data_IF_223063984376
#
_entry.id   IF_223063984376
#
_cell.length_a   1.000
_cell.length_b   1.000
_cell.length_c   1.000
_cell.angle_alpha   90.00
_cell.angle_beta   90.00
_cell.angle_gamma   90.00
#
_symmetry.space_group_name_H-M   'P 1'
#
loop_
_entity.id
_entity.type
_entity.pdbx_description
1 polymer ?
#
# COMPACT_ATOMS: atom_id res chain seq x y z
N UNK A 1 13.01 3.81 2.11
CA UNK A 1 12.05 2.79 1.94
C UNK A 1 13.25 2.14 0.55
N UNK A 2 13.68 0.96 0.72
CA UNK A 2 13.91 -0.05 0.33
C UNK A 2 13.07 -0.64 -0.85
N UNK A 3 13.86 -0.34 -1.85
CA UNK A 3 12.88 -1.03 -3.23
C UNK A 3 12.86 -2.60 -3.49
N UNK A 4 14.07 -3.26 -3.04
CA UNK A 4 13.96 -4.91 -2.96
C UNK A 4 13.47 -5.57 -2.34
N UNK A 5 12.81 -4.51 -1.23
CA UNK A 5 11.93 -4.73 0.39
C UNK A 5 10.45 -4.71 -0.61
N UNK A 6 10.02 -3.95 -1.02
CA UNK A 6 8.80 -3.95 -2.05
C UNK A 6 8.87 -5.04 -2.75
N UNK A 7 9.46 -5.03 -3.52
CA UNK A 7 9.78 -5.85 -4.36
C UNK A 7 9.26 -7.58 -3.99
N UNK A 8 9.91 -7.73 -3.46
CA UNK A 8 9.95 -9.01 -2.56
C UNK A 8 8.77 -9.56 -2.01
N UNK A 9 8.00 -8.46 -1.30
CA UNK A 9 6.87 -8.49 -0.73
C UNK A 9 5.81 -8.50 -1.47
N UNK A 10 5.51 -7.56 -2.65
CA UNK A 10 4.89 -7.95 -3.69
C UNK A 10 5.03 -9.41 -3.98
N UNK A 11 5.99 -10.32 -4.32
CA UNK A 11 5.85 -11.43 -4.99
C UNK A 11 5.40 -12.19 -3.73
N UNK A 12 5.42 -11.76 -2.17
CA UNK A 12 5.30 -13.12 -1.03
C UNK A 12 3.98 -12.77 -1.22
N UNK A 13 2.90 -11.72 -1.26
CA UNK A 13 1.66 -11.10 -1.34
C UNK A 13 0.67 -11.78 -2.64
N UNK A 14 1.09 -12.28 -3.67
CA UNK A 14 0.70 -12.90 -5.18
C UNK A 14 0.80 -14.20 -4.75
N UNK A 15 1.83 -14.48 -4.14
CA UNK A 15 1.98 -16.14 -4.10
C UNK A 15 1.16 -16.42 -3.04
N UNK A 16 0.88 -15.90 -2.21
CA UNK A 16 0.45 -16.25 -0.98
C UNK A 16 -1.59 -15.89 -1.69
N UNK A 17 -1.81 -15.13 -2.14
CA UNK A 17 -3.19 -15.28 -3.08
C UNK A 17 -3.37 -16.62 -3.86
N UNK A 18 -2.43 -16.77 -4.24
CA UNK A 18 -2.21 -18.07 -5.51
C UNK A 18 -2.62 -19.06 -4.79
N UNK A 19 -1.71 -19.59 -3.60
CA UNK A 19 -1.89 -20.48 -3.04
C UNK A 19 -3.26 -20.44 -1.88
N UNK A 20 -4.02 -19.51 -1.92
CA UNK A 20 -5.25 -19.76 -1.47
C UNK A 20 -6.62 -20.02 -2.49
N UNK A 21 -5.90 -20.02 -3.70
CA UNK A 21 -6.74 -20.60 -5.26
C UNK A 21 -7.27 -19.18 -5.35
N UNK A 22 -6.93 -18.33 -5.42
CA UNK A 22 -7.23 -16.69 -5.83
C UNK A 22 -6.15 -16.44 -6.93
N UNK A 23 -6.42 -16.65 -8.01
CA UNK A 23 -5.65 -16.58 -9.38
C UNK A 23 -6.27 -15.56 -10.32
N UNK A 24 -7.26 -15.12 -9.98
CA UNK A 24 -8.21 -13.98 -10.24
C UNK A 24 -8.70 -13.09 -9.26
N UNK A 25 -8.96 -11.94 -9.40
CA UNK A 25 -9.44 -10.92 -8.06
C UNK A 25 -10.62 -10.05 -9.17
N UNK A 26 -11.63 -10.41 -8.70
CA UNK A 26 -12.91 -9.37 -9.93
C UNK A 26 -13.01 -7.88 -9.23
N UNK A 27 -13.09 -6.96 -9.86
CA UNK A 27 -12.84 -5.51 -9.23
C UNK A 27 -13.85 -5.21 -10.04
N UNK A 28 -15.36 -4.96 -9.42
CA UNK A 28 -16.42 -4.22 -9.81
C UNK A 28 -16.32 -2.90 -9.63
N UNK A 29 -15.43 -2.09 -9.00
CA UNK A 29 -15.46 -0.72 -8.87
C UNK A 29 -14.79 0.16 -9.87
N UNK A 30 -15.19 0.74 -11.03
CA UNK A 30 -14.65 1.04 -11.72
C UNK A 30 -13.97 3.07 -11.50
N UNK A 31 -14.66 3.35 -10.33
CA UNK A 31 -14.03 4.74 -10.16
C UNK A 31 -13.43 4.40 -8.90
N UNK A 32 -12.19 5.17 -8.27
CA UNK A 32 -11.56 5.46 -6.93
C UNK A 32 -11.50 6.89 -6.96
N UNK A 33 -11.74 7.30 -5.37
CA UNK A 33 -11.52 9.05 -5.40
C UNK A 33 -9.55 8.63 -5.01
N UNK A 34 -9.47 9.77 -6.01
CA UNK A 34 -8.36 10.98 -6.65
C UNK A 34 -7.99 11.64 -4.89
N UNK A 35 -7.09 11.87 -4.03
CA UNK A 35 -6.81 12.88 -3.57
C UNK A 35 -5.56 13.75 -4.10
N UNK A 36 -6.08 15.11 -3.87
CA UNK A 36 -5.10 15.65 -4.81
C UNK A 36 -3.32 15.40 -4.11
N UNK A 37 -2.45 15.71 -4.63
CA UNK A 37 -1.17 15.17 -3.85
C UNK A 37 -0.93 16.50 -2.94
N UNK A 38 -0.93 17.38 -2.91
CA UNK A 38 -1.10 18.78 -2.16
C UNK A 38 -1.77 18.54 -0.73
N UNK A 39 -3.06 17.64 -1.12
CA UNK A 39 -3.87 17.87 -0.27
C UNK A 39 -3.79 16.34 1.06
N UNK A 40 -2.70 15.61 0.35
CA UNK A 40 -2.52 14.00 0.98
C UNK A 40 -1.90 14.03 2.38
N UNK A 41 -1.28 14.72 2.75
CA UNK A 41 -0.37 14.70 3.62
C UNK A 41 -0.93 16.02 4.80
N UNK A 42 -2.22 16.56 4.01
CA UNK A 42 -3.05 17.30 4.96
C UNK A 42 -3.87 16.82 5.87
N UNK A 43 -3.91 16.91 7.47
CA UNK A 43 -4.10 16.35 8.58
C UNK A 43 -5.14 17.58 9.25
N UNK A 44 -5.49 18.77 9.03
CA UNK A 44 -6.06 19.57 9.32
C UNK A 44 -7.07 19.97 8.26
N UNK A 45 -8.44 19.90 8.59
CA UNK A 45 -9.41 20.71 7.56
C UNK A 45 -10.94 19.81 7.57
N UNK A 46 -11.63 20.63 8.11
CA UNK A 46 -13.17 19.89 8.22
C UNK A 46 -13.95 19.30 7.23
N UNK A 47 -13.73 18.07 7.64
CA UNK A 47 -14.42 16.60 6.66
C UNK A 47 -12.92 16.03 7.04
N UNK A 48 -13.02 14.76 7.12
CA UNK A 48 -13.93 13.56 7.41
C UNK A 48 -13.51 13.19 8.66
N UNK A 49 -14.37 12.10 8.89
CA UNK A 49 -14.12 11.03 9.84
C UNK A 49 -13.12 9.75 9.25
N UNK A 50 -12.07 10.16 8.65
CA UNK A 50 -11.18 9.31 7.93
C UNK A 50 -10.05 8.72 8.96
N UNK A 51 -9.83 7.34 9.15
CA UNK A 51 -8.97 7.14 10.05
C UNK A 51 -7.54 7.33 9.30
N UNK A 52 -6.49 7.62 10.49
CA UNK A 52 -5.30 8.41 9.59
C UNK A 52 -4.13 6.92 9.63
N UNK A 53 -3.90 7.17 8.20
CA UNK A 53 -2.37 6.28 8.57
C UNK A 53 -1.34 6.61 8.43
N UNK A 54 -0.39 5.86 8.62
CA UNK A 54 0.89 5.62 8.83
C UNK A 54 2.21 5.19 7.38
N UNK A 55 2.66 5.97 6.87
CA UNK A 55 3.64 5.38 6.27
C UNK A 55 4.87 4.87 6.64
N UNK A 56 5.06 5.15 8.14
CA UNK A 56 6.04 4.51 8.41
C UNK A 56 5.47 3.17 9.28
N UNK A 57 4.54 2.91 9.90
CA UNK A 57 4.16 1.87 10.43
C UNK A 57 3.78 0.84 9.13
N UNK A 58 3.27 1.51 8.20
CA UNK A 58 2.93 0.76 6.88
C UNK A 58 3.91 -0.35 6.29
N UNK A 59 5.39 0.82 6.26
CA UNK A 59 6.62 0.50 5.86
C UNK A 59 6.91 -0.42 6.85
N UNK A 60 6.94 -0.40 8.11
CA UNK A 60 7.63 -1.35 9.31
C UNK A 60 7.06 -3.07 9.00
N UNK A 61 5.73 -2.56 8.81
CA UNK A 61 4.69 -3.86 8.71
C UNK A 61 5.31 -5.05 7.54
N UNK A 62 5.56 -3.72 6.18
CA UNK A 62 5.84 -4.49 4.97
C UNK A 62 7.20 -5.50 5.30
N UNK A 63 8.12 -4.33 6.10
CA UNK A 63 10.06 -5.14 6.42
C UNK A 63 9.78 -6.15 6.95
N UNK A 64 8.50 -6.47 7.78
CA UNK A 64 8.42 -7.63 8.66
C UNK A 64 7.89 -9.31 8.06
N UNK A 65 7.05 -8.92 7.22
CA UNK A 65 6.76 -9.87 6.40
C UNK A 65 8.04 -9.90 5.24
N UNK A 66 8.54 -9.20 4.86
CA UNK A 66 9.56 -9.25 3.79
C UNK A 66 10.94 -10.04 4.63
N UNK A 67 11.00 -10.22 5.91
CA UNK A 67 12.09 -10.65 6.80
C UNK A 67 11.23 -12.19 7.76
N UNK A 68 10.22 -12.57 6.83
CA UNK A 68 9.72 -13.58 7.49
C UNK A 68 9.03 -13.50 8.79
N UNK A 69 9.47 -12.15 9.43
CA UNK A 69 8.95 -12.01 10.58
C UNK A 69 7.66 -12.01 11.10
N UNK A 70 6.70 -11.76 10.14
CA UNK A 70 5.75 -11.68 9.89
C UNK A 70 4.73 -12.49 8.78
N UNK A 71 3.79 -13.37 9.08
CA UNK A 71 2.55 -13.87 7.82
C UNK A 71 2.14 -13.26 7.23
N UNK A 72 1.83 -12.65 5.57
CA UNK A 72 1.59 -12.66 4.46
C UNK A 72 -0.07 -13.02 4.90
N UNK A 73 -0.50 -11.44 5.31
CA UNK A 73 -2.34 -11.55 5.71
C UNK A 73 -2.72 -10.17 3.84
N UNK A 74 -3.78 -9.84 3.47
CA UNK A 74 -4.33 -9.86 2.84
C UNK A 74 -4.13 -7.86 3.09
N UNK A 75 -4.36 -7.26 4.13
CA UNK A 75 -4.23 -5.87 4.62
C UNK A 75 -2.63 -5.53 4.17
N UNK A 76 -2.08 -6.36 4.23
CA UNK A 76 -0.82 -5.48 3.61
C UNK A 76 -0.70 -5.44 1.93
N UNK A 77 -1.75 -5.74 1.13
CA UNK A 77 -1.70 -5.24 -0.10
C UNK A 77 -2.35 -3.64 0.09
N UNK A 78 -3.12 -3.16 1.20
CA UNK A 78 -3.62 -2.04 1.30
C UNK A 78 -2.37 -1.04 1.91
N UNK A 79 -1.56 -1.62 2.96
CA UNK A 79 -0.25 -1.42 3.17
C UNK A 79 0.99 -0.58 2.11
N UNK A 80 1.19 -2.03 1.15
CA UNK A 80 1.73 -1.83 -0.21
C UNK A 80 1.25 -1.05 -1.01
N UNK A 81 0.26 -0.96 -1.48
CA UNK A 81 -0.35 0.17 -1.86
C UNK A 81 -0.19 1.45 -1.89
N UNK A 82 -0.25 2.01 -0.25
CA UNK A 82 0.08 3.31 0.50
C UNK A 82 1.04 3.84 0.15
N UNK A 83 2.10 3.06 0.29
CA UNK A 83 3.84 2.70 0.17
C UNK A 83 3.93 3.05 -1.85
N UNK A 84 3.43 2.21 -2.58
CA UNK A 84 3.88 2.48 -3.82
C UNK A 84 3.11 3.87 -4.33
N UNK A 85 1.82 4.11 -4.07
CA UNK A 85 1.19 5.20 -4.34
C UNK A 85 2.19 6.47 -3.87
N UNK A 86 2.77 6.54 -2.55
CA UNK A 86 3.68 7.59 -1.95
C UNK A 86 4.79 7.48 -3.12
N UNK A 87 5.50 6.75 -3.55
CA UNK A 87 6.10 6.82 -4.31
C UNK A 87 6.37 7.10 -5.52
N UNK A 88 5.07 6.92 -6.28
CA UNK A 88 4.55 6.89 -7.69
C UNK A 88 4.91 8.52 -7.33
N UNK A 89 3.39 9.35 -6.44
CA UNK A 89 3.21 10.98 -6.55
C UNK A 89 4.60 11.87 -6.47
N UNK A 90 5.29 11.01 -5.57
CA UNK A 90 6.71 11.53 -5.29
C UNK A 90 7.50 12.32 -6.70
N UNK A 91 7.81 11.07 -7.81
CA UNK A 91 8.13 10.90 -9.01
C UNK A 91 7.34 12.03 -10.04
N UNK A 92 5.85 11.92 -10.21
CA UNK A 92 4.93 12.69 -10.75
C UNK A 92 5.82 14.08 -10.61
N UNK A 93 5.54 14.89 -9.02
CA UNK A 93 6.23 16.04 -8.69
C UNK A 93 7.54 16.59 -9.31
N UNK A 94 8.44 15.65 -9.28
CA UNK A 94 9.66 15.79 -9.56
C UNK A 94 10.06 15.97 -11.10
N UNK A 95 8.88 15.61 -11.69
CA UNK A 95 8.96 15.99 -13.85
C UNK A 95 8.17 16.92 -13.98
#
# INVERSE_FOLDING_TARGET
MNLGTLEKVSSILFDELRSRGLPEIEVEDVFYRVVPWSERHSMGGERVELEVGSLFDDYSDIQRVALGQQEPLAYHLSALACLLYEIGGRLSEEM
#
